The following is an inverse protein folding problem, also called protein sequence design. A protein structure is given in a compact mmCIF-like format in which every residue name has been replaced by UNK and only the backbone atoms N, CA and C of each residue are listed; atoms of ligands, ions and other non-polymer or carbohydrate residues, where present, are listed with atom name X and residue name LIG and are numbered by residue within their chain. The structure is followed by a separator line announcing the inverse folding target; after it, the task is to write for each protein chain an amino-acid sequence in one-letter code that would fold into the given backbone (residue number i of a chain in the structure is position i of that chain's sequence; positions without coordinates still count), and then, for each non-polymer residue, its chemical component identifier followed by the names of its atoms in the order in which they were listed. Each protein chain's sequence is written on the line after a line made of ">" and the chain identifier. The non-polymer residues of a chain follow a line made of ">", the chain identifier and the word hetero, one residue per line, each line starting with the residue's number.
data_IF_332061834691
#
_entry.id   IF_332061834691
#
_cell.length_a   1.000
_cell.length_b   1.000
_cell.length_c   1.000
_cell.angle_alpha   90.00
_cell.angle_beta   90.00
_cell.angle_gamma   90.00
#
_symmetry.space_group_name_H-M   'P 1'
#
loop_
_entity.id
_entity.type
_entity.pdbx_description
1 polymer ?
#
# COMPACT_ATOMS: atom_id res chain seq x y z
N UNK A 1 22.16 55.52 -23.26
CA UNK A 1 21.79 54.03 -23.13
C UNK A 1 20.92 53.34 -24.69
N UNK A 2 21.53 52.64 -25.69
CA UNK A 2 21.05 52.12 -27.05
C UNK A 2 20.12 50.55 -25.57
N UNK A 3 18.84 50.87 -26.32
CA UNK A 3 18.45 49.31 -26.30
C UNK A 3 18.54 48.99 -27.42
N UNK A 4 19.04 47.48 -26.98
CA UNK A 4 19.07 47.15 -28.42
C UNK A 4 17.44 47.20 -28.70
N UNK A 5 17.64 47.33 -30.44
CA UNK A 5 16.01 46.68 -31.35
C UNK A 5 15.20 45.68 -30.70
N UNK A 6 14.74 45.45 -29.77
CA UNK A 6 14.25 43.84 -29.10
C UNK A 6 13.48 43.23 -30.30
N UNK A 7 13.97 42.99 -31.52
CA UNK A 7 13.09 42.33 -32.74
C UNK A 7 12.17 41.21 -32.05
N UNK A 8 11.02 41.61 -32.66
CA UNK A 8 9.29 40.78 -32.22
C UNK A 8 9.80 39.29 -32.44
N UNK A 9 10.64 38.84 -33.26
CA UNK A 9 11.16 37.23 -33.35
C UNK A 9 12.25 37.11 -32.16
N UNK A 10 13.08 37.88 -31.07
CA UNK A 10 13.65 37.53 -30.02
C UNK A 10 12.90 37.63 -28.77
N UNK A 11 11.87 38.48 -28.68
CA UNK A 11 10.56 38.47 -28.07
C UNK A 11 9.61 37.27 -27.68
N UNK A 12 9.49 36.67 -29.09
CA UNK A 12 8.58 35.55 -29.57
C UNK A 12 9.78 34.32 -29.05
N UNK A 13 10.85 34.47 -29.20
CA UNK A 13 12.25 33.01 -28.85
C UNK A 13 11.99 33.04 -27.41
N UNK A 14 11.81 34.42 -26.31
CA UNK A 14 12.04 34.08 -24.82
C UNK A 14 10.57 33.60 -24.37
N UNK A 15 9.87 34.38 -24.97
CA UNK A 15 8.01 34.13 -24.72
C UNK A 15 8.46 32.61 -24.41
N UNK A 16 8.48 31.99 -25.56
CA UNK A 16 8.59 30.29 -25.86
C UNK A 16 9.36 29.64 -25.03
N UNK A 17 10.94 29.95 -24.53
CA UNK A 17 11.42 29.27 -23.25
C UNK A 17 11.15 29.56 -22.10
N UNK A 18 10.43 30.87 -21.64
CA UNK A 18 10.04 30.69 -20.53
C UNK A 18 8.83 29.85 -20.09
N UNK A 19 7.46 29.79 -21.34
CA UNK A 19 6.72 29.32 -21.56
C UNK A 19 7.17 27.61 -21.25
N UNK A 20 8.10 27.44 -21.94
CA UNK A 20 8.55 25.67 -21.70
C UNK A 20 9.15 25.24 -20.43
N UNK A 21 9.94 26.40 -19.74
CA UNK A 21 10.35 26.02 -18.43
C UNK A 21 9.15 26.23 -17.40
N UNK A 22 8.35 27.10 -17.55
CA UNK A 22 7.08 26.72 -16.34
C UNK A 22 6.34 25.58 -17.18
N UNK A 23 6.28 24.83 -17.97
CA UNK A 23 5.23 23.89 -18.19
C UNK A 23 6.33 22.81 -17.45
N UNK A 24 7.86 23.06 -18.06
CA UNK A 24 8.67 21.49 -17.26
C UNK A 24 8.22 21.48 -15.88
N UNK A 25 8.54 22.64 -15.14
CA UNK A 25 8.53 22.92 -13.89
C UNK A 25 7.06 22.41 -13.23
N UNK A 26 6.04 22.59 -13.83
CA UNK A 26 4.57 22.07 -13.54
C UNK A 26 4.64 21.22 -13.75
N UNK A 27 5.16 20.30 -15.12
CA UNK A 27 5.06 18.41 -15.18
C UNK A 27 5.70 17.96 -13.70
N UNK A 28 7.17 18.47 -13.49
CA UNK A 28 8.18 17.55 -12.68
C UNK A 28 7.08 18.21 -10.89
N UNK A 29 6.38 19.32 -10.76
CA UNK A 29 5.48 19.11 -9.42
C UNK A 29 4.72 18.76 -9.55
N UNK A 30 4.19 18.18 -10.53
CA UNK A 30 2.56 17.05 -11.07
C UNK A 30 3.17 15.82 -10.76
N UNK A 31 4.65 15.20 -10.92
CA UNK A 31 4.58 13.80 -10.67
C UNK A 31 4.43 12.84 -9.50
N UNK A 32 4.50 14.02 -8.37
CA UNK A 32 3.97 13.29 -6.91
C UNK A 32 2.61 13.40 -6.70
N UNK A 33 1.73 14.28 -8.09
CA UNK A 33 0.25 14.01 -7.68
C UNK A 33 0.17 13.25 -8.83
N UNK A 34 0.24 11.96 -8.59
CA UNK A 34 -0.69 11.07 -9.71
C UNK A 34 -1.70 11.65 -10.34
N UNK A 35 -2.15 11.26 -11.48
CA UNK A 35 -2.73 11.77 -11.91
C UNK A 35 -4.16 12.31 -11.56
N UNK A 36 -4.69 13.62 -11.11
CA UNK A 36 -5.83 13.62 -10.84
C UNK A 36 -6.77 13.36 -11.83
N UNK A 37 -7.11 11.94 -11.09
CA UNK A 37 -8.54 11.33 -12.32
C UNK A 37 -9.39 12.36 -11.75
N UNK A 38 -9.97 13.05 -12.23
CA UNK A 38 -11.42 13.81 -11.87
C UNK A 38 -12.63 13.12 -11.83
N UNK A 39 -12.97 12.66 -10.64
CA UNK A 39 -13.62 11.74 -10.10
C UNK A 39 -12.68 11.08 -9.28
N UNK A 40 -12.84 10.27 -8.37
CA UNK A 40 -12.58 9.51 -7.35
C UNK A 40 -13.48 8.52 -7.29
N UNK A 41 -13.03 7.41 -8.26
CA UNK A 41 -13.98 6.07 -8.59
C UNK A 41 -13.83 5.34 -7.22
N UNK A 42 -14.57 5.78 -6.31
CA UNK A 42 -14.89 5.30 -4.59
C UNK A 42 -15.04 3.92 -4.96
N UNK A 43 -14.68 3.19 -5.70
CA UNK A 43 -15.09 1.59 -5.63
C UNK A 43 -14.11 0.34 -5.65
N UNK A 44 -14.60 -0.49 -5.23
CA UNK A 44 -14.03 -2.02 -4.91
C UNK A 44 -13.54 -2.33 -6.52
N UNK A 45 -11.80 -2.41 -6.44
CA UNK A 45 -11.53 -3.45 -7.58
C UNK A 45 -11.72 -4.45 -7.77
N UNK A 46 -11.93 -5.23 -6.45
CA UNK A 46 -12.43 -6.61 -6.45
C UNK A 46 -12.12 -6.88 -4.32
N UNK A 47 -13.03 -7.86 -4.67
CA UNK A 47 -13.79 -8.05 -3.49
C UNK A 47 -13.30 -9.82 -3.45
N UNK A 48 -12.58 -10.04 -2.26
CA UNK A 48 -12.77 -12.16 -2.22
C UNK A 48 -13.38 -11.79 -0.73
N UNK A 49 -14.06 -13.43 -1.10
CA UNK A 49 -15.07 -13.55 0.16
C UNK A 49 -14.46 -15.04 0.77
N UNK A 50 -13.86 -15.49 2.10
CA UNK A 50 -14.04 -16.47 2.73
C UNK A 50 -12.73 -17.36 1.43
N UNK A 51 -11.64 -16.52 1.73
CA UNK A 51 -10.13 -17.13 1.00
C UNK A 51 -8.81 -16.99 1.69
N UNK A 52 -8.36 -18.22 1.65
CA UNK A 52 -7.12 -18.45 2.42
C UNK A 52 -5.88 -18.50 1.04
N UNK A 53 -4.60 -17.20 1.45
CA UNK A 53 -3.10 -17.75 0.83
C UNK A 53 -2.34 -17.99 1.64
N UNK A 54 -1.65 -18.77 0.79
CA UNK A 54 -0.29 -19.04 1.19
C UNK A 54 0.68 -18.29 0.92
N UNK A 55 1.26 -18.22 1.47
CA UNK A 55 2.96 -17.50 1.09
C UNK A 55 3.99 -18.83 1.25
N UNK A 56 4.86 -18.82 0.23
CA UNK A 56 6.37 -19.92 0.13
C UNK A 56 7.67 -18.92 0.46
N UNK A 57 8.14 -19.71 1.25
CA UNK A 57 9.74 -19.25 1.31
C UNK A 57 10.68 -19.81 -0.03
N UNK A 58 11.35 -19.53 -0.05
CA UNK A 58 12.89 -19.54 -1.01
C UNK A 58 13.12 -20.45 -1.29
N UNK A 59 12.04 -21.87 -0.47
CA UNK A 59 12.30 -23.07 -0.58
C UNK A 59 11.60 -23.61 -1.36
N UNK A 60 10.02 -23.23 -1.54
CA UNK A 60 9.03 -23.35 -1.61
C UNK A 60 8.10 -24.24 -0.40
N UNK A 61 8.50 -23.78 0.80
CA UNK A 61 7.52 -24.34 2.09
C UNK A 61 6.85 -23.23 2.40
N UNK A 62 5.75 -23.85 2.82
CA UNK A 62 5.18 -22.86 3.84
C UNK A 62 5.28 -21.63 4.53
N UNK A 63 5.34 -20.52 4.46
CA UNK A 63 5.90 -19.76 5.18
C UNK A 63 4.89 -18.73 6.08
N UNK A 64 4.04 -18.77 5.39
CA UNK A 64 2.50 -17.79 6.35
C UNK A 64 1.33 -18.03 5.26
N UNK A 65 0.62 -18.20 6.11
CA UNK A 65 -0.88 -18.63 5.86
C UNK A 65 -1.58 -17.58 6.52
N UNK A 66 -2.27 -16.90 5.27
CA UNK A 66 -3.53 -15.74 5.81
C UNK A 66 -4.81 -16.46 5.49
N UNK A 67 -5.74 -16.56 6.58
CA UNK A 67 -7.14 -16.66 6.09
C UNK A 67 -8.09 -15.21 6.94
N UNK A 68 -8.87 -14.95 5.87
CA UNK A 68 -9.84 -14.00 5.93
C UNK A 68 -11.21 -14.25 5.15
N UNK A 69 -12.34 -14.32 6.00
CA UNK A 69 -13.92 -13.76 5.31
C UNK A 69 -13.77 -12.86 4.40
N UNK A 70 -13.40 -11.67 4.60
CA UNK A 70 -13.39 -10.66 3.33
C UNK A 70 -11.81 -9.72 3.31
N UNK A 71 -11.94 -9.90 1.83
CA UNK A 71 -10.73 -8.76 1.30
C UNK A 71 -11.44 -8.16 0.50
N UNK A 72 -10.68 -6.65 0.84
CA UNK A 72 -11.20 -5.62 -0.24
C UNK A 72 -10.64 -4.46 -0.77
N UNK A 73 -10.08 -4.69 -2.11
CA UNK A 73 -9.19 -4.30 -2.85
C UNK A 73 -9.85 -2.45 -3.18
N UNK A 74 -9.21 -1.56 -2.54
CA UNK A 74 -9.97 -0.27 -3.37
C UNK A 74 -9.34 -0.04 -4.33
N UNK A 75 -10.18 0.32 -5.58
CA UNK A 75 -9.96 1.13 -6.84
C UNK A 75 -8.44 1.89 -6.47
N UNK A 76 -9.32 3.67 -5.89
CA UNK A 76 -8.42 4.32 -5.79
C UNK A 76 -7.04 4.45 -5.79
N UNK A 77 -6.85 4.13 -4.19
CA UNK A 77 -5.64 4.06 -4.02
C UNK A 77 -4.49 2.58 -3.59
N UNK A 78 -5.57 1.80 -4.14
CA UNK A 78 -5.10 0.15 -4.33
C UNK A 78 -4.91 -0.18 -3.29
N UNK A 79 -5.14 0.25 -2.10
CA UNK A 79 -5.11 -0.20 -0.88
C UNK A 79 -6.13 -1.55 -0.71
N UNK A 80 -5.77 -2.56 0.66
CA UNK A 80 -6.22 -3.79 0.93
C UNK A 80 -7.18 -3.41 2.14
N UNK A 81 -8.39 -3.63 1.86
CA UNK A 81 -8.65 -3.98 3.94
C UNK A 81 -8.93 -5.55 4.02
N UNK A 82 -8.40 -5.68 5.17
CA UNK A 82 -8.99 -7.22 5.56
C UNK A 82 -9.44 -7.51 6.64
N UNK A 83 -10.79 -7.79 6.53
CA UNK A 83 -11.98 -8.10 7.60
C UNK A 83 -11.63 -9.15 8.75
N UNK A 84 -11.11 -9.23 10.24
CA UNK A 84 -10.89 -10.50 10.89
C UNK A 84 -9.67 -11.58 10.03
N UNK A 85 -8.38 -10.80 9.94
CA UNK A 85 -7.61 -11.75 9.20
C UNK A 85 -7.06 -12.76 10.86
N UNK A 86 -6.83 -14.13 10.41
CA UNK A 86 -5.89 -14.83 10.61
C UNK A 86 -4.12 -14.95 10.24
N UNK A 87 -3.30 -14.64 11.08
CA UNK A 87 -1.89 -15.47 10.20
C UNK A 87 -1.41 -16.69 10.91
N UNK A 88 -1.30 -17.19 10.11
CA UNK A 88 -0.16 -18.85 10.70
C UNK A 88 0.87 -18.86 10.14
N UNK A 89 1.59 -18.75 11.30
CA UNK A 89 3.48 -19.17 10.84
C UNK A 89 3.93 -20.07 10.94
N UNK A 90 4.22 -21.14 10.75
CA UNK A 90 4.77 -22.54 10.90
C UNK A 90 6.14 -21.85 11.77
N UNK A 91 6.71 -22.64 12.90
CA UNK A 91 7.91 -22.47 13.55
C UNK A 91 8.77 -23.90 12.73
N UNK A 92 10.03 -23.35 13.58
CA UNK A 92 11.02 -24.58 13.11
C UNK A 92 11.19 -25.71 13.40
N UNK A 93 10.25 -26.10 14.49
CA UNK A 93 9.27 -27.40 14.95
C UNK A 93 8.41 -28.00 14.43
N UNK A 94 7.86 -27.11 13.30
CA UNK A 94 6.40 -27.69 12.74
C UNK A 94 5.53 -27.31 13.81
N UNK A 95 5.73 -26.29 14.74
CA UNK A 95 4.44 -26.11 15.37
C UNK A 95 3.94 -24.37 14.41
N UNK A 96 2.90 -24.10 14.91
CA UNK A 96 2.41 -22.81 14.14
C UNK A 96 2.08 -21.61 15.18
N UNK A 97 2.33 -20.82 14.69
CA UNK A 97 2.08 -19.19 15.27
C UNK A 97 0.89 -18.63 15.17
N UNK A 98 0.07 -18.18 15.71
CA UNK A 98 -1.23 -17.93 15.06
C UNK A 98 -1.37 -16.05 15.57
N UNK A 99 -1.57 -15.19 14.89
CA UNK A 99 -1.74 -13.81 14.89
C UNK A 99 -2.97 -13.08 14.18
N UNK A 100 -3.71 -12.90 15.17
CA UNK A 100 -4.98 -12.44 14.46
C UNK A 100 -5.39 -10.75 14.98
N UNK A 101 -6.79 -9.93 14.29
CA UNK A 101 -7.26 -9.62 14.34
C UNK A 101 -8.34 -8.86 14.24
N UNK A 102 -8.92 -7.93 14.03
CA UNK A 102 -10.30 -7.44 14.03
C UNK A 102 -10.10 -6.96 12.20
N UNK A 103 -9.42 -6.14 12.23
CA UNK A 103 -8.76 -5.72 10.64
C UNK A 103 -7.33 -5.34 10.56
N UNK A 104 -7.15 -5.92 8.98
CA UNK A 104 -5.93 -5.47 8.84
C UNK A 104 -6.11 -4.42 7.45
N UNK A 105 -4.83 -3.88 7.17
CA UNK A 105 -4.72 -2.72 6.08
C UNK A 105 -3.37 -2.99 5.50
N UNK A 106 -3.17 -2.89 4.33
CA UNK A 106 -2.22 -3.58 3.23
C UNK A 106 -2.15 -2.49 2.61
N UNK A 107 -0.68 -1.75 2.33
CA UNK A 107 -0.67 -0.86 1.38
C UNK A 107 -0.58 -1.34 -0.22
N UNK A 108 -0.42 -0.46 -0.93
CA UNK A 108 -0.76 -0.91 -2.72
C UNK A 108 0.56 -1.72 -2.87
N UNK A 109 1.65 -1.72 -2.46
CA UNK A 109 2.58 -2.29 -3.05
C UNK A 109 3.25 -3.07 -1.71
N UNK A 110 2.33 -3.67 -0.73
CA UNK A 110 2.68 -5.13 0.09
C UNK A 110 3.69 -4.47 0.79
N UNK A 111 4.14 -3.25 0.94
CA UNK A 111 5.26 -2.57 2.03
C UNK A 111 5.25 -2.87 3.63
N UNK A 112 4.03 -2.31 3.34
CA UNK A 112 3.16 -1.94 4.73
C UNK A 112 2.46 -2.28 5.45
N UNK A 113 1.57 -3.55 6.76
CA UNK A 113 0.82 -3.91 6.81
C UNK A 113 0.39 -3.21 8.22
N UNK A 114 -0.83 -2.84 8.70
CA UNK A 114 -1.03 -2.20 9.43
C UNK A 114 -2.37 -3.79 10.59
N UNK A 115 -2.20 -3.77 11.67
CA UNK A 115 -3.46 -4.84 12.16
C UNK A 115 -4.21 -3.47 13.28
N UNK A 116 -5.20 -3.95 13.01
CA UNK A 116 -6.16 -2.95 14.37
C UNK A 116 -7.61 -3.89 15.17
N UNK A 117 -7.57 -3.71 16.24
CA UNK A 117 -8.28 -4.41 16.75
C UNK A 117 -8.21 -5.66 17.52
N UNK A 118 -8.49 -5.89 18.97
CA UNK A 118 -7.84 -6.88 19.62
C UNK A 118 -7.03 -7.90 18.66
N UNK A 119 -5.68 -7.44 18.62
CA UNK A 119 -4.29 -8.21 18.02
C UNK A 119 -4.26 -8.81 18.77
N UNK A 120 -3.99 -9.98 18.49
CA UNK A 120 -4.00 -11.14 19.95
C UNK A 120 -2.36 -12.32 19.14
N UNK A 121 -1.53 -12.59 19.51
CA UNK A 121 -0.50 -13.68 19.05
C UNK A 121 -0.47 -14.60 19.66
N UNK A 122 -1.40 -16.26 19.07
CA UNK A 122 -0.90 -17.24 20.39
C UNK A 122 0.59 -17.89 20.08
N UNK A 123 1.33 -18.51 21.09
CA UNK A 123 2.28 -19.61 20.71
C UNK A 123 1.70 -21.08 20.79
N UNK A 124 2.39 -21.41 19.85
CA UNK A 124 2.12 -23.32 20.53
C UNK A 124 2.80 -23.34 21.74
N UNK A 125 1.85 -23.58 22.88
CA UNK A 125 2.08 -23.51 23.79
C UNK A 125 3.06 -25.11 24.24
N UNK A 126 4.14 -24.70 24.48
CA UNK A 126 5.23 -25.49 25.73
C UNK A 126 5.02 -24.97 26.46
N UNK A 127 4.76 -25.36 27.78
CA UNK A 127 4.44 -24.97 29.32
C UNK A 127 5.31 -23.78 29.16
N UNK A 128 4.38 -22.56 29.36
CA UNK A 128 4.85 -21.34 29.46
C UNK A 128 3.75 -20.17 29.24
N UNK A 129 2.57 -20.01 29.46
CA UNK A 129 1.93 -19.32 28.79
C UNK A 129 2.74 -17.60 29.23
N UNK A 130 2.74 -17.20 27.82
CA UNK A 130 2.69 -15.52 27.68
C UNK A 130 1.41 -15.22 26.88
N UNK A 131 0.54 -14.92 27.18
CA UNK A 131 -0.54 -13.80 26.63
C UNK A 131 0.20 -12.91 26.37
N UNK A 132 0.76 -12.11 25.21
CA UNK A 132 0.94 -10.88 24.94
C UNK A 132 -0.13 -10.44 24.32
N UNK A 133 -0.90 -9.85 25.06
CA UNK A 133 -2.57 -8.87 24.33
C UNK A 133 -2.09 -7.59 23.97
N UNK A 134 -1.76 -6.83 22.81
CA UNK A 134 -1.85 -5.55 22.27
C UNK A 134 -3.21 -5.26 22.50
N UNK A 135 -3.33 -4.43 23.22
CA UNK A 135 -5.13 -3.39 23.29
C UNK A 135 -4.47 -2.32 22.38
N UNK A 136 -4.90 -1.59 21.22
CA UNK A 136 -4.95 -0.48 20.97
C UNK A 136 -6.15 -0.03 21.21
#
# INVERSE_FOLDING_TARGET
>A
MNLPSLNWRTLLGIGLLLAALLSSWAALRNRDKGPATAGQDVGVDYVLHDFQVVALDEHGKESTTLRAPLLERQRGDQTINIATPLFEMPDKDGKHWTLRAETGWLSAKGDKMKLRGNVASDSPADTGVVQTTFRT
#
